data_IF_100645508827
#
_entry.id   IF_100645508827
#
_cell.length_a   1.000
_cell.length_b   1.000
_cell.length_c   1.000
_cell.angle_alpha   90.00
_cell.angle_beta   90.00
_cell.angle_gamma   90.00
#
_symmetry.space_group_name_H-M   'P 1'
#
loop_
_entity.id
_entity.type
_entity.pdbx_description
1 polymer ?
#
# COMPACT_ATOMS: atom_id res chain seq x y z
N UNK A 1 4.91 -12.42 0.32
CA UNK A 1 4.76 -12.69 -1.51
C UNK A 1 3.62 -13.36 -1.90
N UNK A 2 3.72 -13.47 -3.17
CA UNK A 2 3.17 -14.13 -3.72
C UNK A 2 3.43 -16.11 -3.70
N UNK A 3 4.76 -15.93 -3.76
CA UNK A 3 5.05 -17.45 -3.48
C UNK A 3 4.68 -18.14 -2.13
N UNK A 4 4.62 -17.51 -1.51
CA UNK A 4 4.53 -18.11 -0.08
C UNK A 4 2.48 -18.61 0.33
N UNK A 5 2.16 -17.72 -0.38
CA UNK A 5 0.45 -17.69 -0.54
C UNK A 5 0.68 -19.10 -1.20
N UNK A 6 0.86 -19.28 -2.43
CA UNK A 6 0.28 -19.99 -3.84
C UNK A 6 1.32 -20.73 -3.98
N UNK A 7 1.96 -21.75 -2.99
CA UNK A 7 3.34 -22.76 -3.25
C UNK A 7 3.06 -23.27 -4.67
N UNK A 8 1.62 -23.93 -4.85
CA UNK A 8 1.35 -25.10 -6.13
C UNK A 8 0.00 -24.08 -6.75
N UNK A 9 0.03 -24.48 -7.91
CA UNK A 9 -0.97 -23.71 -8.93
C UNK A 9 -2.59 -23.87 -8.00
N UNK A 10 -3.03 -23.16 -8.03
CA UNK A 10 -4.41 -23.05 -7.38
C UNK A 10 -4.48 -23.75 -5.89
N UNK A 11 -3.62 -24.14 -5.25
CA UNK A 11 -3.10 -24.33 -3.62
C UNK A 11 -2.55 -23.30 -2.89
N UNK A 12 -3.59 -22.86 -2.16
CA UNK A 12 -3.10 -21.62 -1.04
C UNK A 12 -2.73 -22.03 0.31
N UNK A 13 -2.03 -21.73 0.82
CA UNK A 13 -1.43 -22.24 2.04
C UNK A 13 -1.67 -21.15 3.37
N UNK A 14 -3.57 -21.08 3.83
CA UNK A 14 -4.16 -20.60 4.10
C UNK A 14 -3.49 -20.15 5.99
N UNK A 15 -3.02 -21.79 6.17
CA UNK A 15 -3.08 -21.60 7.97
C UNK A 15 -1.82 -21.53 8.35
N UNK A 16 -0.66 -21.40 6.67
CA UNK A 16 0.60 -20.99 7.68
C UNK A 16 0.40 -19.37 6.84
N UNK A 17 -0.28 -18.96 6.18
CA UNK A 17 -0.22 -16.99 5.80
C UNK A 17 -0.88 -16.50 6.90
N UNK A 18 -1.97 -17.37 7.92
CA UNK A 18 -2.33 -17.00 9.44
C UNK A 18 -1.77 -17.14 10.37
N UNK A 19 -1.13 -18.11 10.46
CA UNK A 19 0.04 -18.75 11.50
C UNK A 19 0.97 -17.47 11.80
N UNK A 20 1.91 -17.40 10.46
CA UNK A 20 2.45 -16.07 10.48
C UNK A 20 1.98 -14.89 10.61
N UNK A 21 1.44 -14.48 9.92
CA UNK A 21 0.79 -13.25 10.05
C UNK A 21 -0.28 -13.00 11.60
N UNK A 22 -0.17 -13.98 12.22
CA UNK A 22 -0.98 -14.28 13.58
C UNK A 22 -2.39 -13.96 13.23
N UNK A 23 -3.54 -13.76 12.87
CA UNK A 23 -4.52 -13.47 11.89
C UNK A 23 -5.88 -13.57 13.11
N UNK A 24 -5.61 -14.81 13.87
CA UNK A 24 -6.41 -15.21 14.54
C UNK A 24 -6.31 -14.17 16.28
N UNK A 25 -5.21 -13.67 16.58
CA UNK A 25 -4.72 -12.96 17.51
C UNK A 25 -5.15 -11.74 16.94
N UNK A 26 -4.68 -11.09 16.17
CA UNK A 26 -5.73 -9.83 15.21
C UNK A 26 -7.03 -9.96 15.50
N UNK A 27 -7.90 -10.57 15.18
CA UNK A 27 -9.08 -10.98 15.42
C UNK A 27 -9.74 -11.14 16.95
N UNK A 28 -8.95 -11.73 17.72
CA UNK A 28 -9.88 -11.79 19.17
C UNK A 28 -9.46 -10.02 19.61
N UNK A 29 -8.51 -9.61 19.40
CA UNK A 29 -8.07 -8.40 19.92
C UNK A 29 -9.13 -7.00 18.79
N UNK A 30 -9.74 -7.52 18.63
CA UNK A 30 -10.67 -6.81 17.71
C UNK A 30 -9.85 -5.98 16.73
N UNK A 31 -8.44 -5.72 16.06
CA UNK A 31 -7.76 -5.38 15.11
C UNK A 31 -8.36 -5.25 13.69
N UNK A 32 -8.19 -4.41 13.24
CA UNK A 32 -7.77 -4.65 11.43
C UNK A 32 -6.66 -4.73 10.58
N UNK A 33 -6.72 -5.03 9.97
CA UNK A 33 -5.37 -5.45 9.26
C UNK A 33 -5.60 -4.66 7.73
N UNK A 34 -3.95 -4.23 7.59
CA UNK A 34 -3.62 -3.47 6.31
C UNK A 34 -2.54 -4.70 5.01
N UNK A 35 -3.67 -4.87 3.97
CA UNK A 35 -3.21 -6.11 3.65
C UNK A 35 -1.96 -5.14 1.97
N UNK A 36 -1.19 -5.69 2.07
CA UNK A 36 -0.47 -5.25 0.70
C UNK A 36 0.20 -7.23 0.01
N UNK A 37 -0.31 -7.19 -1.21
CA UNK A 37 0.20 -8.36 -1.67
C UNK A 37 1.29 -7.69 -2.70
N UNK A 38 2.43 -8.77 -2.61
CA UNK A 38 4.00 -8.22 -3.16
C UNK A 38 4.19 -9.35 -3.93
N UNK A 39 4.89 -8.95 -5.92
CA UNK A 39 5.14 -9.80 -6.44
C UNK A 39 7.07 -9.81 -6.81
N UNK A 40 7.13 -9.11 -5.96
CA UNK A 40 8.74 -8.18 -6.49
C UNK A 40 9.19 -8.42 -5.16
N UNK A 41 10.22 -8.34 -4.32
CA UNK A 41 11.03 -7.64 -2.69
C UNK A 41 12.14 -7.86 -3.72
N UNK A 42 13.48 -7.05 -3.69
CA UNK A 42 14.83 -6.58 -3.62
C UNK A 42 15.08 -7.06 -2.41
N UNK A 43 16.17 -7.75 -1.80
CA UNK A 43 16.47 -8.77 -1.05
C UNK A 43 18.42 -9.24 -1.40
N UNK A 44 18.65 -9.65 0.18
CA UNK A 44 20.15 -9.66 -0.13
C UNK A 44 20.91 -10.95 -0.92
N UNK A 45 19.96 -11.94 -1.10
CA UNK A 45 20.08 -13.11 -1.91
C UNK A 45 19.34 -13.32 -3.37
N UNK A 46 19.13 -13.90 -4.05
CA UNK A 46 18.54 -14.31 -5.40
C UNK A 46 17.49 -15.05 -4.88
N UNK A 47 16.36 -14.55 -5.16
CA UNK A 47 14.82 -15.06 -4.98
C UNK A 47 13.93 -14.55 -6.19
N UNK A 48 12.92 -15.44 -5.76
CA UNK A 48 11.64 -14.80 -6.76
C UNK A 48 10.15 -14.59 -5.57
N UNK A 49 9.46 -13.51 -5.83
CA UNK A 49 8.00 -13.49 -5.15
C UNK A 49 6.60 -13.95 -5.68
N UNK A 50 7.42 -14.47 -7.10
CA UNK A 50 5.83 -15.49 -8.05
C UNK A 50 6.04 -16.79 -7.52
N UNK A 51 4.59 -17.42 -7.26
CA UNK A 51 5.25 -18.66 -6.79
C UNK A 51 6.52 -19.85 -8.09
N UNK A 52 6.94 -20.56 -8.09
CA UNK A 52 7.95 -21.20 -9.09
C UNK A 52 7.16 -22.16 -10.23
N UNK A 53 6.20 -22.29 -9.68
CA UNK A 53 4.88 -22.70 -11.00
C UNK A 53 4.64 -21.94 -11.99
N UNK A 54 4.49 -20.97 -11.29
CA UNK A 54 4.17 -19.64 -12.68
C UNK A 54 5.26 -18.83 -13.25
N UNK A 55 6.47 -18.80 -12.40
CA UNK A 55 7.38 -18.78 -13.71
C UNK A 55 8.11 -19.76 -14.72
N UNK A 56 7.34 -21.32 -14.31
CA UNK A 56 7.66 -21.98 -15.43
C UNK A 56 6.74 -21.54 -16.34
N UNK A 57 5.32 -21.54 -15.91
CA UNK A 57 4.44 -21.28 -16.83
C UNK A 57 4.36 -19.99 -17.43
N UNK A 58 4.98 -18.81 -17.40
CA UNK A 58 5.29 -17.96 -18.01
C UNK A 58 6.17 -17.94 -19.01
N UNK A 59 7.21 -18.77 -19.03
CA UNK A 59 8.10 -19.41 -20.09
C UNK A 59 9.05 -18.60 -19.72
N UNK A 60 9.33 -18.25 -18.11
CA UNK A 60 10.52 -17.35 -17.65
C UNK A 60 10.69 -15.82 -17.69
N UNK A 61 9.74 -15.31 -18.19
CA UNK A 61 8.90 -14.21 -19.18
C UNK A 61 8.92 -13.32 -17.94
N UNK A 62 10.70 -12.54 -17.63
CA UNK A 62 10.63 -11.52 -16.99
C UNK A 62 12.34 -11.29 -16.34
N UNK A 63 12.70 -10.32 -15.78
CA UNK A 63 14.09 -10.28 -15.39
C UNK A 63 14.42 -10.35 -14.12
N UNK A 64 15.98 -11.54 -13.62
CA UNK A 64 16.56 -11.28 -13.10
C UNK A 64 17.45 -10.05 -12.33
N UNK A 65 17.49 -9.68 -11.47
CA UNK A 65 18.08 -8.47 -11.67
C UNK A 65 18.83 -8.56 -9.80
N UNK A 66 20.25 -7.90 -10.13
CA UNK A 66 21.59 -7.66 -8.92
C UNK A 66 21.88 -5.88 -8.88
N UNK A 67 20.95 -4.87 -8.48
CA UNK A 67 20.76 -4.00 -8.20
C UNK A 67 21.14 -3.04 -7.17
N UNK A 68 21.16 -1.99 -7.23
CA UNK A 68 21.18 -0.90 -5.84
C UNK A 68 20.14 -1.06 -4.77
N UNK A 69 18.92 -1.91 -4.75
CA UNK A 69 17.98 -2.61 -4.00
C UNK A 69 18.18 -3.33 -3.54
N UNK A 70 18.83 -4.60 -4.68
CA UNK A 70 19.39 -5.79 -4.10
C UNK A 70 19.14 -6.54 -5.13
N UNK A 71 18.61 -7.82 -5.14
CA UNK A 71 18.79 -9.47 -5.91
C UNK A 71 16.96 -9.31 -5.74
N UNK A 72 16.97 -9.95 -6.70
CA UNK A 72 15.27 -10.54 -7.02
C UNK A 72 14.90 -10.72 -8.41
N UNK A 73 13.89 -11.25 -9.09
CA UNK A 73 12.99 -11.04 -10.28
C UNK A 73 11.88 -10.44 -10.30
N UNK A 74 11.89 -9.27 -11.22
CA UNK A 74 10.81 -8.68 -11.41
C UNK A 74 10.26 -9.42 -12.89
N UNK A 75 8.97 -9.92 -12.49
CA UNK A 75 7.78 -10.47 -13.71
C UNK A 75 7.49 -9.62 -15.24
N UNK A 76 7.62 -10.19 -16.29
CA UNK A 76 7.06 -8.92 -17.28
C UNK A 76 5.39 -8.93 -16.95
N UNK A 77 4.88 -7.93 -16.38
CA UNK A 77 3.73 -7.39 -16.02
C UNK A 77 2.70 -7.49 -17.26
N UNK A 78 3.45 -8.17 -18.54
CA UNK A 78 2.32 -7.41 -19.56
C UNK A 78 2.18 -9.48 -20.19
N UNK A 79 2.83 -10.01 -19.61
CA UNK A 79 2.58 -11.17 -19.69
C UNK A 79 0.93 -11.78 -19.48
N UNK A 80 0.38 -12.45 -20.31
CA UNK A 80 -1.10 -13.10 -19.98
C UNK A 80 -1.10 -14.09 -19.04
N UNK A 81 -0.91 -15.04 -19.06
CA UNK A 81 -0.81 -16.31 -17.85
C UNK A 81 -0.50 -15.59 -16.48
N UNK A 82 0.37 -14.77 -16.49
CA UNK A 82 0.58 -13.85 -15.38
C UNK A 82 -0.83 -13.20 -14.44
N UNK A 83 -1.07 -12.10 -15.67
CA UNK A 83 -2.13 -11.31 -15.24
C UNK A 83 -3.56 -13.07 -15.11
N UNK A 84 -3.90 -13.31 -15.58
CA UNK A 84 -4.86 -14.67 -14.98
C UNK A 84 -4.33 -15.07 -14.10
N UNK A 85 -3.15 -15.41 -13.69
CA UNK A 85 -2.95 -16.07 -12.19
C UNK A 85 -3.22 -15.75 -11.26
N UNK A 86 -3.17 -13.84 -11.68
CA UNK A 86 -3.18 -12.70 -10.53
C UNK A 86 -4.42 -12.54 -10.57
N UNK A 87 -5.43 -12.78 -11.12
CA UNK A 87 -6.68 -12.64 -11.04
C UNK A 87 -7.10 -13.56 -10.11
N UNK A 88 -6.89 -15.02 -10.43
CA UNK A 88 -7.05 -15.89 -9.62
C UNK A 88 -6.82 -16.01 -8.35
N UNK A 89 -5.44 -15.90 -8.08
CA UNK A 89 -4.89 -15.40 -6.47
C UNK A 89 -6.18 -14.38 -5.76
N UNK A 90 -6.20 -13.17 -6.29
CA UNK A 90 -7.01 -11.95 -5.45
C UNK A 90 -8.34 -12.65 -5.35
N UNK A 91 -8.81 -13.36 -6.37
CA UNK A 91 -10.26 -13.80 -6.16
C UNK A 91 -10.10 -14.62 -5.10
N UNK A 92 -9.21 -15.82 -4.88
CA UNK A 92 -9.05 -16.71 -4.15
C UNK A 92 -8.88 -15.54 -2.43
N UNK A 93 -8.08 -14.69 -2.34
CA UNK A 93 -7.68 -14.39 -1.35
C UNK A 93 -9.11 -13.38 -0.62
N UNK A 94 -9.91 -12.47 -1.74
CA UNK A 94 -11.17 -12.18 -1.35
C UNK A 94 -12.09 -13.52 -0.58
N UNK A 95 -12.29 -14.33 -1.31
CA UNK A 95 -12.59 -15.36 -0.41
C UNK A 95 -12.74 -15.80 0.65
N UNK A 96 -11.30 -15.85 0.58
CA UNK A 96 -10.94 -16.38 1.89
C UNK A 96 -10.87 -14.99 3.18
N UNK A 97 -10.49 -13.52 3.49
CA UNK A 97 -10.38 -12.98 3.36
C UNK A 97 -11.63 -11.54 3.42
N UNK A 98 -11.94 -11.47 2.49
CA UNK A 98 -12.90 -10.39 1.76
C UNK A 98 -14.47 -10.21 2.69
N UNK A 99 -14.69 -11.00 3.75
CA UNK A 99 -15.95 -11.24 4.13
C UNK A 99 -16.37 -10.57 5.44
N UNK A 100 -15.62 -10.82 6.32
CA UNK A 100 -15.87 -10.74 7.72
C UNK A 100 -15.40 -9.25 8.46
N UNK A 101 -14.67 -8.03 7.36
CA UNK A 101 -14.12 -6.41 7.60
C UNK A 101 -12.96 -6.82 8.10
N UNK A 102 -12.08 -8.24 8.54
CA UNK A 102 -10.78 -8.02 8.89
C UNK A 102 -9.59 -6.98 8.41
N UNK A 103 -9.85 -7.43 6.77
CA UNK A 103 -9.35 -6.61 5.75
C UNK A 103 -10.11 -4.96 5.83
N UNK A 104 -9.13 -3.91 6.44
CA UNK A 104 -10.11 -2.33 6.24
C UNK A 104 -9.27 -1.83 5.33
N UNK A 105 -8.07 -1.94 5.03
CA UNK A 105 -7.33 -1.17 3.52
C UNK A 105 -6.87 -2.52 2.84
N UNK A 106 -6.25 -2.35 1.85
CA UNK A 106 -5.72 -3.14 0.77
C UNK A 106 -4.24 -1.66 -0.10
N UNK A 107 -3.28 -1.87 0.48
CA UNK A 107 -2.28 -0.99 -0.63
C UNK A 107 -1.99 -2.38 -1.63
N UNK A 108 -2.49 -1.20 -2.93
CA UNK A 108 -2.50 -2.16 -3.87
C UNK A 108 -1.01 -2.48 -4.59
N UNK A 109 -0.40 -3.39 -4.02
CA UNK A 109 1.18 -4.28 -4.14
C UNK A 109 1.21 -4.73 -5.20
N UNK A 110 0.78 -5.46 -6.34
CA UNK A 110 0.78 -6.07 -7.65
C UNK A 110 2.25 -6.20 -8.41
N UNK A 111 2.21 -4.64 -8.15
CA UNK A 111 3.40 -3.80 -9.28
C UNK A 111 4.40 -3.49 -8.58
N UNK A 112 5.41 -3.89 -9.42
CA UNK A 112 6.83 -2.96 -8.81
C UNK A 112 7.44 -3.55 -8.08
N UNK A 113 8.98 -3.06 -7.19
CA UNK A 113 9.67 -3.81 -6.11
C UNK A 113 8.78 -2.96 -4.97
N UNK A 114 8.28 -3.81 -3.91
CA UNK A 114 7.73 -3.88 -2.84
C UNK A 114 6.01 -3.74 -3.13
N UNK A 115 5.79 -4.20 -4.50
CA UNK A 115 4.50 -3.38 -4.67
C UNK A 115 4.63 -2.04 -4.72
N UNK A 116 5.03 -1.47 -4.70
CA UNK A 116 5.52 0.47 -4.69
C UNK A 116 5.12 1.14 -6.26
N UNK A 117 4.98 0.43 -7.05
CA UNK A 117 4.69 1.27 -8.26
C UNK A 117 6.12 1.59 -8.79
N UNK A 118 7.00 0.90 -9.01
CA UNK A 118 7.99 1.78 -9.20
C UNK A 118 9.23 0.33 -9.86
N UNK A 119 9.98 0.64 -10.17
CA UNK A 119 11.05 -0.53 -10.50
C UNK A 119 12.38 -0.01 -11.23
N UNK A 120 13.57 -0.76 -10.87
CA UNK A 120 14.88 -0.09 -11.30
C UNK A 120 14.88 -0.59 -12.41
N UNK A 121 14.58 0.41 -13.28
CA UNK A 121 14.78 0.41 -14.89
C UNK A 121 16.33 0.51 -15.61
N UNK A 122 17.13 0.98 -14.84
CA UNK A 122 18.07 1.12 -15.54
C UNK A 122 19.12 -0.32 -15.16
N UNK A 123 18.71 -0.93 -14.18
CA UNK A 123 19.19 -2.58 -14.42
C UNK A 123 18.57 -3.51 -15.36
N UNK A 124 17.67 -2.82 -16.37
CA UNK A 124 17.72 -3.44 -17.76
C UNK A 124 16.10 -4.29 -17.37
N UNK A 125 15.56 -3.99 -16.07
CA UNK A 125 13.93 -4.23 -16.00
C UNK A 125 12.98 -2.99 -16.32
N UNK A 126 12.05 -4.11 -17.11
CA UNK A 126 10.90 -3.23 -17.74
C UNK A 126 10.12 -2.19 -17.27
N UNK A 127 10.14 -1.43 -17.44
CA UNK A 127 8.70 -0.04 -16.70
C UNK A 127 7.48 -0.16 -16.84
N UNK A 128 6.99 -0.30 -15.75
CA UNK A 128 5.17 -0.72 -15.63
C UNK A 128 4.60 -0.27 -16.90
N UNK A 129 3.87 -1.30 -16.85
CA UNK A 129 3.08 -1.34 -17.64
C UNK A 129 2.36 -0.33 -18.51
N UNK A 130 1.09 -0.31 -19.46
CA UNK A 130 0.30 0.57 -19.83
C UNK A 130 -0.97 0.73 -18.89
N UNK A 131 -1.77 1.83 -18.88
CA UNK A 131 -2.70 1.87 -18.45
C UNK A 131 -3.60 0.77 -18.31
N UNK A 132 -4.39 0.08 -19.96
CA UNK A 132 -5.01 -0.72 -20.22
C UNK A 132 -4.52 -2.24 -19.39
N UNK A 133 -3.09 -2.37 -18.99
CA UNK A 133 -2.88 -3.43 -18.46
C UNK A 133 -2.45 -3.40 -17.20
N UNK A 134 -2.52 -2.57 -16.29
CA UNK A 134 -2.32 -2.00 -14.93
C UNK A 134 -3.70 -2.21 -14.48
N UNK A 135 -4.71 -1.89 -15.46
CA UNK A 135 -6.27 -2.60 -14.82
C UNK A 135 -6.47 -3.97 -14.53
N UNK A 136 -6.00 -4.67 -15.57
CA UNK A 136 -5.72 -6.14 -15.01
C UNK A 136 -5.39 -6.35 -13.44
N UNK A 137 -4.70 -5.71 -12.99
CA UNK A 137 -3.90 -5.97 -11.82
C UNK A 137 -4.58 -4.89 -10.57
N UNK A 138 -5.67 -3.92 -10.87
CA UNK A 138 -6.30 -3.37 -9.89
C UNK A 138 -8.10 -3.96 -9.78
N UNK A 139 -8.39 -3.99 -11.05
CA UNK A 139 -9.82 -4.57 -10.91
C UNK A 139 -10.33 -5.65 -10.52
N UNK A 140 -9.69 -6.92 -10.28
CA UNK A 140 -9.76 -7.58 -9.72
C UNK A 140 -9.58 -7.20 -7.78
N UNK A 141 -8.92 -6.46 -6.89
CA UNK A 141 -9.04 -6.12 -6.35
C UNK A 141 -10.28 -5.64 -5.70
N UNK A 142 -10.68 -4.21 -6.90
CA UNK A 142 -11.85 -3.79 -6.46
C UNK A 142 -13.11 -4.63 -6.53
N UNK A 143 -13.39 -5.70 -7.10
CA UNK A 143 -14.29 -6.89 -7.02
C UNK A 143 -14.19 -8.04 -5.85
N UNK A 144 -13.20 -8.24 -5.93
CA UNK A 144 -12.54 -9.43 -4.27
C UNK A 144 -13.07 -8.54 -3.13
N UNK A 145 -12.67 -7.30 -3.04
CA UNK A 145 -12.87 -6.84 -1.80
C UNK A 145 -13.63 -5.65 -1.55
N UNK A 146 -14.87 -6.10 -1.66
CA UNK A 146 -15.94 -4.30 -2.12
C UNK A 146 -16.01 -3.91 -0.49
N UNK A 147 -15.33 -4.43 0.76
CA UNK A 147 -15.68 -4.07 2.12
C UNK A 147 -14.39 -3.29 2.99
N UNK A 148 -13.53 -3.34 1.75
CA UNK A 148 -12.20 -2.46 1.81
C UNK A 148 -11.54 -1.68 1.09
N UNK A 149 -11.18 -0.15 1.79
CA UNK A 149 -10.66 0.57 1.21
C UNK A 149 -9.32 0.58 0.29
N UNK A 150 -9.11 0.53 -1.01
CA UNK A 150 -8.17 0.76 -1.61
C UNK A 150 -7.22 1.65 -2.09
N UNK A 151 -5.42 2.11 -1.47
CA UNK A 151 -4.91 2.66 -1.84
C UNK A 151 -3.94 2.31 -3.20
N UNK A 152 -3.56 3.43 -3.62
CA UNK A 152 -2.53 2.98 -4.61
C UNK A 152 -1.32 4.38 -3.95
N UNK A 153 -0.16 3.87 -4.69
CA UNK A 153 1.17 4.42 -4.02
C UNK A 153 1.15 5.96 -4.86
N UNK A 154 0.63 6.01 -5.93
CA UNK A 154 0.21 7.10 -7.32
C UNK A 154 -0.77 7.48 -7.71
N UNK A 155 -0.97 8.67 -7.91
CA UNK A 155 -1.78 8.87 -8.32
C UNK A 155 -2.77 8.85 -10.23
N UNK A 156 -2.12 7.42 -9.90
CA UNK A 156 -2.61 6.97 -11.38
C UNK A 156 -4.46 6.96 -11.69
N UNK A 157 -4.44 7.16 -13.34
CA UNK A 157 -6.34 7.31 -13.96
C UNK A 157 -7.06 5.88 -12.68
N UNK A 158 -6.26 5.22 -12.13
CA UNK A 158 -7.41 4.28 -11.45
C UNK A 158 -7.54 4.51 -10.31
N UNK A 159 -6.84 5.31 -9.45
CA UNK A 159 -7.05 5.61 -8.49
C UNK A 159 -8.10 6.63 -8.38
N UNK A 160 -8.47 7.83 -9.52
CA UNK A 160 -9.71 8.73 -9.36
C UNK A 160 -11.04 7.95 -10.30
N UNK A 161 -10.65 6.77 -10.97
CA UNK A 161 -11.65 6.23 -11.31
C UNK A 161 -11.91 4.98 -10.08
N UNK A 162 -11.44 4.77 -9.28
CA UNK A 162 -12.47 3.76 -8.03
C UNK A 162 -11.99 4.31 -6.71
N UNK A 163 -11.69 5.52 -6.89
CA UNK A 163 -12.02 6.30 -5.97
C UNK A 163 -10.90 6.42 -4.22
N UNK A 164 -9.60 5.46 -5.00
CA UNK A 164 -8.89 4.79 -4.11
C UNK A 164 -8.17 5.60 -3.15
N UNK A 165 -8.04 5.99 -1.93
CA UNK A 165 -6.81 6.04 -0.91
C UNK A 165 -5.48 6.73 -1.63
N UNK A 166 -4.45 7.21 -1.67
CA UNK A 166 -2.95 6.80 -1.75
C UNK A 166 -2.31 6.49 -0.55
N UNK A 167 -1.01 5.96 -0.40
CA UNK A 167 -0.02 6.00 0.57
C UNK A 167 1.28 6.50 0.12
N UNK A 168 2.15 7.00 1.12
CA UNK A 168 3.56 7.55 0.92
C UNK A 168 4.23 6.29 1.66
N UNK A 169 5.12 5.72 0.50
CA UNK A 169 6.37 4.85 1.38
C UNK A 169 7.94 5.75 1.53
N UNK A 170 7.42 7.21 1.11
CA UNK A 170 8.91 7.91 1.69
C UNK A 170 8.84 8.91 2.99
N UNK A 171 7.57 8.72 4.41
CA UNK A 171 7.21 9.35 4.85
C UNK A 171 8.18 9.60 6.07
N UNK A 172 8.06 11.39 6.41
CA UNK A 172 9.41 11.67 7.24
C UNK A 172 10.63 12.14 6.20
N UNK A 173 10.56 11.58 5.13
CA UNK A 173 11.51 12.20 3.94
C UNK A 173 10.89 13.97 3.03
N UNK A 174 11.56 14.73 3.78
CA UNK A 174 10.61 16.24 3.37
C UNK A 174 10.86 16.54 1.25
N UNK A 175 12.14 15.74 0.89
CA UNK A 175 12.17 16.03 -0.59
C UNK A 175 10.88 15.15 -1.10
N UNK A 176 10.97 13.27 -0.97
CA UNK A 176 10.78 12.93 -1.77
C UNK A 176 8.57 12.93 -1.37
N UNK A 177 9.13 13.69 -0.13
CA UNK A 177 6.89 13.36 0.26
C UNK A 177 6.33 14.67 -0.58
N UNK A 178 7.14 16.21 -0.57
CA UNK A 178 6.63 17.01 -1.41
C UNK A 178 6.64 17.19 -2.64
N UNK A 179 7.77 16.09 -3.23
CA UNK A 179 7.76 15.28 -4.63
C UNK A 179 6.05 14.35 -5.24
N UNK A 180 5.93 13.62 -3.84
CA UNK A 180 4.86 13.08 -3.85
C UNK A 180 3.64 14.01 -3.93
N UNK A 181 3.39 15.22 -2.83
CA UNK A 181 2.34 15.86 -3.28
C UNK A 181 2.33 16.37 -3.99
N UNK A 182 3.21 16.91 -4.87
CA UNK A 182 3.06 17.49 -6.13
C UNK A 182 2.55 16.65 -7.51
N UNK A 183 2.67 15.19 -7.21
CA UNK A 183 2.10 14.28 -7.94
C UNK A 183 0.71 14.85 -8.12
N UNK A 184 0.42 14.56 -6.48
CA UNK A 184 -1.00 14.69 -6.32
C UNK A 184 -1.55 15.96 -6.61
N UNK A 185 -0.68 16.85 -6.51
CA UNK A 185 -1.63 18.17 -7.26
C UNK A 185 -1.38 18.51 -8.98
N UNK A 186 -0.71 18.05 -9.35
CA UNK A 186 -0.89 18.46 -10.48
C UNK A 186 -1.08 17.33 -11.51
N UNK A 187 -0.56 16.25 -11.08
CA UNK A 187 -0.37 14.49 -11.90
C UNK A 187 0.43 15.01 -12.82
N UNK A 188 0.38 14.42 -14.14
CA UNK A 188 1.73 14.76 -15.11
C UNK A 188 2.16 13.10 -15.52
N UNK A 189 3.55 13.43 -15.73
CA UNK A 189 4.05 12.29 -16.60
C UNK A 189 5.30 11.51 -15.54
N UNK A 190 5.23 10.25 -15.35
CA UNK A 190 5.86 9.46 -14.94
C UNK A 190 7.01 8.86 -15.48
N UNK A 191 8.39 8.86 -14.98
CA UNK A 191 9.51 8.19 -15.64
C UNK A 191 9.44 6.33 -15.69
N UNK A 192 8.68 5.47 -14.23
CA UNK A 192 8.23 4.74 -13.86
C UNK A 192 7.29 4.16 -15.45
N UNK A 193 6.79 4.22 -15.95
CA UNK A 193 6.01 4.50 -17.34
C UNK A 193 6.30 4.89 -19.01
N UNK A 194 5.97 4.46 -19.36
CA UNK A 194 6.24 4.56 -21.32
C UNK A 194 4.95 5.64 -21.81
N UNK A 195 4.14 6.10 -20.71
CA UNK A 195 2.53 6.38 -20.59
C UNK A 195 3.05 8.22 -20.62
N UNK A 196 2.35 9.09 -21.58
CA UNK A 196 2.42 10.50 -21.11
C UNK A 196 1.40 10.67 -20.41
N UNK A 197 1.60 11.87 -19.59
CA UNK A 197 0.26 11.79 -18.22
C UNK A 197 -0.16 10.97 -17.73
N UNK A 198 0.23 9.96 -17.08
CA UNK A 198 0.24 8.60 -16.62
C UNK A 198 -0.43 8.82 -14.93
N UNK A 199 -0.01 10.08 -14.42
CA UNK A 199 -0.92 10.32 -13.22
C UNK A 199 -1.98 11.90 -13.28
N UNK A 200 -3.02 11.45 -12.89
CA UNK A 200 -3.74 12.52 -12.47
C UNK A 200 -3.94 13.37 -11.20
N UNK A 201 -4.46 14.65 -11.11
CA UNK A 201 -4.61 15.43 -9.98
C UNK A 201 -5.61 14.77 -9.18
N UNK A 202 -5.33 14.61 -7.63
CA UNK A 202 -6.25 14.14 -6.45
C UNK A 202 -6.22 14.94 -5.40
N UNK A 203 -6.43 16.03 -5.64
CA UNK A 203 -6.36 17.29 -4.69
C UNK A 203 -6.99 17.08 -3.58
N UNK A 204 -8.09 16.54 -3.13
CA UNK A 204 -8.92 16.24 -2.42
C UNK A 204 -9.52 14.89 -2.09
N UNK A 205 -8.51 13.72 -2.46
CA UNK A 205 -8.88 12.93 -2.28
C UNK A 205 -8.99 12.34 -0.88
N UNK A 206 -7.92 12.84 0.06
CA UNK A 206 -8.27 12.47 1.77
C UNK A 206 -9.61 13.23 2.32
N UNK A 207 -10.19 13.80 1.55
CA UNK A 207 -11.60 13.88 2.27
C UNK A 207 -12.53 13.27 1.92
N UNK A 208 -12.62 12.16 1.10
CA UNK A 208 -13.28 10.52 1.04
C UNK A 208 -12.40 9.18 1.08
N UNK A 209 -11.37 9.05 1.33
CA UNK A 209 -10.26 8.07 1.34
C UNK A 209 -9.25 8.18 2.16
N UNK A 210 -8.47 7.02 2.75
CA UNK A 210 -7.26 6.95 3.50
C UNK A 210 -5.99 7.26 2.68
N UNK A 211 -5.33 7.81 3.83
CA UNK A 211 -3.97 8.62 3.67
C UNK A 211 -3.21 7.33 4.20
N UNK A 212 -2.25 6.60 3.38
CA UNK A 212 -1.17 5.66 3.87
C UNK A 212 0.33 6.19 4.18
N UNK A 213 0.94 6.01 5.07
CA UNK A 213 2.29 6.36 4.73
C UNK A 213 2.86 5.20 5.63
N UNK A 214 4.46 5.51 5.21
CA UNK A 214 5.61 3.98 5.84
C UNK A 214 6.90 5.15 6.38
N UNK A 215 7.36 4.79 7.33
CA UNK A 215 8.37 5.68 7.44
C UNK A 215 9.45 5.14 6.50
N UNK A 216 10.23 6.19 5.76
CA UNK A 216 11.24 5.71 5.28
C UNK A 216 12.33 5.53 5.63
N UNK A 217 13.02 4.17 5.02
CA UNK A 217 14.76 3.68 4.96
C UNK A 217 15.04 4.57 5.29
N UNK A 218 15.68 5.68 4.09
CA UNK A 218 16.84 6.61 3.78
C UNK A 218 17.16 7.23 5.04
N UNK A 219 15.83 7.64 5.87
CA UNK A 219 16.32 8.50 7.58
C UNK A 219 16.37 7.32 8.79
N UNK A 220 17.28 7.75 9.73
CA UNK A 220 17.02 7.18 10.94
C UNK A 220 15.91 7.46 11.75
N UNK A 221 15.33 6.45 12.89
CA UNK A 221 14.41 6.75 13.82
C UNK A 221 14.76 8.15 14.40
N UNK A 222 15.91 8.27 14.87
CA UNK A 222 16.55 9.35 15.97
C UNK A 222 16.24 10.58 14.93
N UNK A 223 16.49 10.71 13.97
CA UNK A 223 16.39 11.58 12.82
C UNK A 223 15.00 12.31 12.54
N UNK A 224 14.14 11.06 12.36
CA UNK A 224 12.75 11.58 11.92
C UNK A 224 11.88 11.62 13.52
N UNK A 225 11.79 11.04 14.47
CA UNK A 225 11.33 11.10 15.64
C UNK A 225 12.16 12.03 16.91
N UNK A 226 13.09 12.49 16.89
CA UNK A 226 13.68 12.80 17.64
C UNK A 226 14.63 14.44 17.13
N UNK A 227 15.43 14.45 16.61
CA UNK A 227 15.70 15.92 16.03
C UNK A 227 15.30 16.61 15.02
N UNK A 228 14.40 15.52 13.99
CA UNK A 228 13.29 16.50 13.13
C UNK A 228 12.00 16.43 13.24
N UNK A 229 11.74 16.27 14.58
CA UNK A 229 10.30 15.26 15.06
C UNK A 229 9.24 16.62 14.17
N UNK A 230 9.62 17.93 14.61
CA UNK A 230 8.45 18.69 14.31
C UNK A 230 8.55 19.10 12.55
N UNK A 231 9.53 18.72 11.89
CA UNK A 231 9.42 18.48 10.04
C UNK A 231 8.80 17.26 10.41
N UNK A 232 8.56 16.16 10.54
CA UNK A 232 8.20 14.70 10.64
C UNK A 232 6.29 15.33 10.59
N UNK A 233 6.29 15.58 12.01
CA UNK A 233 4.80 16.40 12.20
C UNK A 233 4.37 16.96 10.54
N UNK A 234 5.06 18.14 10.61
CA UNK A 234 4.73 18.61 9.42
C UNK A 234 4.32 17.97 8.53
N UNK A 235 5.13 17.08 8.08
CA UNK A 235 5.01 16.49 6.93
C UNK A 235 3.58 15.16 6.88
N UNK A 236 3.63 14.73 8.03
CA UNK A 236 2.32 14.11 8.06
C UNK A 236 1.06 14.58 8.08
N UNK A 237 0.94 16.18 8.88
CA UNK A 237 0.03 17.08 8.35
C UNK A 237 -0.38 17.28 7.03
N UNK A 238 0.54 17.86 6.36
CA UNK A 238 0.11 18.44 4.94
C UNK A 238 -0.02 16.95 4.32
N UNK A 239 0.13 15.43 4.67
CA UNK A 239 -0.10 14.47 3.32
C UNK A 239 -1.34 13.88 3.83
N UNK A 240 -1.69 14.54 5.14
CA UNK A 240 -3.21 14.56 5.75
C UNK A 240 -2.97 12.68 6.45
N UNK A 241 -2.02 12.06 6.78
CA UNK A 241 -1.46 10.70 7.25
C UNK A 241 -2.79 10.25 8.14
N UNK A 242 -3.07 9.17 7.90
CA UNK A 242 -4.30 8.11 8.31
C UNK A 242 -3.59 7.07 9.19
N UNK A 243 -2.77 6.33 8.88
CA UNK A 243 -2.21 5.15 9.33
C UNK A 243 -0.47 5.24 9.02
N UNK A 244 0.15 4.42 9.56
CA UNK A 244 1.70 4.43 9.44
C UNK A 244 2.22 2.39 9.34
N UNK A 245 2.81 2.43 8.68
CA UNK A 245 3.12 0.86 8.37
C UNK A 245 3.71 0.40 7.00
N UNK A 246 4.36 -0.80 6.85
CA UNK A 246 4.96 -1.79 8.06
C UNK A 246 6.15 -0.93 8.62
N UNK A 247 6.94 -0.37 8.27
CA UNK A 247 7.85 0.82 8.37
C UNK A 247 7.35 1.63 9.21
N UNK A 248 7.49 1.11 11.12
CA UNK A 248 7.38 2.34 12.00
C UNK A 248 7.73 2.18 12.96
N UNK A 249 7.94 3.07 14.43
CA UNK A 249 8.92 3.29 15.39
C UNK A 249 9.13 2.25 16.08
N UNK A 250 10.26 1.74 16.14
CA UNK A 250 10.35 0.88 17.75
C UNK A 250 10.50 1.27 19.04
N UNK A 251 10.34 0.76 20.08
CA UNK A 251 10.10 0.79 21.57
C UNK A 251 11.32 2.24 21.92
N UNK A 252 11.92 2.11 21.07
CA UNK A 252 13.18 3.13 21.51
C UNK A 252 12.62 4.92 21.19
N UNK A 253 11.91 5.33 20.94
CA UNK A 253 11.10 6.37 19.70
C UNK A 253 9.87 6.22 20.13
N UNK A 254 9.39 5.99 20.90
CA UNK A 254 7.56 5.59 21.68
C UNK A 254 6.90 7.31 21.65
N UNK A 255 7.92 8.37 22.29
CA UNK A 255 7.80 9.86 23.08
C UNK A 255 7.42 10.47 21.63
N UNK A 256 8.87 10.19 20.18
CA UNK A 256 8.41 11.06 19.34
C UNK A 256 7.53 10.43 18.59
N UNK A 257 6.97 8.78 18.03
CA UNK A 257 6.00 8.43 17.92
C UNK A 257 4.75 8.28 17.84
N UNK A 258 4.81 8.93 19.61
CA UNK A 258 3.50 9.34 20.00
C UNK A 258 2.58 10.71 19.60
N UNK A 259 3.50 11.47 19.74
CA UNK A 259 3.54 12.93 19.07
C UNK A 259 3.21 12.74 17.38
N UNK A 260 3.87 11.91 16.69
CA UNK A 260 3.21 12.15 14.94
C UNK A 260 1.92 11.41 15.35
N UNK A 261 1.40 10.34 16.10
CA UNK A 261 0.13 9.81 16.57
C UNK A 261 -0.82 10.47 16.21
N UNK A 262 -0.38 11.25 17.44
CA UNK A 262 -1.44 12.44 18.12
C UNK A 262 -1.62 13.76 16.83
N UNK A 263 -0.87 13.48 15.56
CA UNK A 263 -1.27 14.82 14.57
C UNK A 263 -1.81 13.52 12.91
N UNK A 264 -1.87 12.49 13.71
CA UNK A 264 -2.40 11.63 12.28
C UNK A 264 -3.97 11.89 12.50
N UNK A 265 -4.64 11.35 11.10
CA UNK A 265 -5.77 11.26 11.55
C UNK A 265 -7.14 12.22 11.69
N UNK A 266 -8.35 11.99 11.65
CA UNK A 266 -8.73 12.95 12.53
C UNK A 266 -9.18 12.65 14.26
N UNK A 267 -9.94 13.86 14.80
CA UNK A 267 -9.55 13.64 16.54
C UNK A 267 -11.30 14.34 16.08
N UNK A 268 -12.24 13.79 16.73
CA UNK A 268 -13.54 13.67 17.34
C UNK A 268 -13.81 14.44 18.58
N UNK A 269 -13.88 15.57 18.99
CA UNK A 269 -14.83 16.10 20.35
C UNK A 269 -15.94 16.85 20.22
N UNK A 270 -16.28 16.75 21.21
CA UNK A 270 -18.05 17.48 21.39
C UNK A 270 -16.90 18.71 21.87
N UNK A 271 -17.83 19.88 21.12
CA UNK A 271 -17.26 20.87 20.38
C UNK A 271 -18.49 21.74 21.44
N UNK A 272 -19.84 21.41 21.33
CA UNK A 272 -21.08 22.22 22.02
C UNK A 272 -21.95 21.15 22.57
N UNK A 273 -22.51 21.22 23.54
CA UNK A 273 -23.61 20.28 24.32
C UNK A 273 -24.75 21.39 24.50
N UNK A 274 -25.54 21.14 24.18
CA UNK A 274 -26.89 22.24 24.41
C UNK A 274 -27.62 21.11 25.15
N UNK A 275 -28.42 21.55 26.51
CA UNK A 275 -28.98 20.98 27.42
C UNK A 275 -30.57 21.76 27.41
N UNK A 276 -31.51 21.09 26.76
CA UNK A 276 -32.42 21.82 26.92
C UNK A 276 -33.45 21.26 27.69
N UNK A 277 -34.54 21.62 28.41
CA UNK A 277 -35.36 21.45 29.66
C UNK A 277 -36.53 21.53 29.56
N UNK A 278 -37.86 20.22 29.13
CA UNK A 278 -39.18 20.41 28.59
C UNK A 278 -40.16 20.02 30.30
N UNK A 279 -41.38 20.06 29.77
CA UNK A 279 -42.37 19.86 31.24
C UNK A 279 -42.15 18.06 31.26
N UNK A 280 -41.12 17.30 30.42
CA UNK A 280 -40.87 15.87 30.31
C UNK A 280 -39.51 15.63 30.87
N UNK A 281 -38.68 16.35 31.13
CA UNK A 281 -37.27 16.09 31.34
C UNK A 281 -35.98 16.76 30.67
N UNK A 282 -35.24 16.18 30.83
CA UNK A 282 -34.09 16.94 30.44
C UNK A 282 -33.88 16.31 28.93
N UNK A 283 -33.22 16.77 27.49
CA UNK A 283 -33.04 16.28 26.50
C UNK A 283 -31.40 17.12 26.31
N UNK A 284 -30.49 15.91 25.52
CA UNK A 284 -29.39 16.38 25.17
C UNK A 284 -29.61 16.31 23.51
#
# INVERSE_FOLDING_TARGET
SWSTLEPEEGVYAWDAIEAENQIKRWREEGKHLILRFVCDIPGDEKHMDIPQWLYEKTGEDGTWYDGEYGKGYSPDYNNKILMEAHEKAIRALGEHFGKDGLISYIELGSLGHWGEWHVNYSAGIQRLPLENVREQYVSPWVDAFPKAMLLMRRPFSHAAKYKTGLYNDMTGEPSETAAWLNEIEAGGDLSQTNEEKALVSMTDFWKKAPVGGEFTSSLSMEEMLEASLSQTVELIRESHTTFLGPNAANPGFLQGYETVLKNMGYRLWISEAILSWSPGGAKL
#
